data_IF_762831971273
#
_entry.id   IF_762831971273
#
_cell.length_a   1.000
_cell.length_b   1.000
_cell.length_c   1.000
_cell.angle_alpha   90.00
_cell.angle_beta   90.00
_cell.angle_gamma   90.00
#
_symmetry.space_group_name_H-M   'P 1'
#
loop_
_entity.id
_entity.type
_entity.pdbx_description
1 polymer ?
#
# COMPACT_ATOMS: atom_id res chain seq x y z
N UNK A 1 -16.73 -0.44 -18.23
CA UNK A 1 -15.96 -0.52 -17.04
C UNK A 1 -15.73 -2.11 -16.60
N UNK A 2 -14.35 -2.66 -17.00
CA UNK A 2 -14.25 -4.58 -15.99
C UNK A 2 -14.51 -4.62 -14.72
N UNK A 3 -16.33 -4.65 -14.42
CA UNK A 3 -16.94 -4.54 -13.22
C UNK A 3 -16.01 -5.77 -12.56
N UNK A 4 -16.93 -7.06 -12.37
CA UNK A 4 -16.38 -7.96 -11.73
C UNK A 4 -15.50 -9.00 -11.67
N UNK A 5 -14.85 -8.55 -12.86
CA UNK A 5 -13.72 -9.63 -13.39
C UNK A 5 -11.86 -9.29 -13.00
N UNK A 6 -12.46 -7.66 -12.91
CA UNK A 6 -10.79 -7.02 -12.19
C UNK A 6 -11.05 -7.50 -10.95
N UNK A 7 -12.32 -7.18 -9.80
CA UNK A 7 -12.14 -7.54 -8.71
C UNK A 7 -11.44 -8.99 -8.29
N UNK A 8 -12.35 -9.90 -8.70
CA UNK A 8 -11.50 -11.29 -8.62
C UNK A 8 -9.77 -11.53 -8.69
N UNK A 9 -9.73 -10.66 -10.13
CA UNK A 9 -8.32 -10.48 -10.50
C UNK A 9 -7.07 -9.91 -9.37
N UNK A 10 -7.84 -9.23 -9.22
CA UNK A 10 -7.43 -8.19 -7.61
C UNK A 10 -6.88 -9.10 -6.46
N UNK A 11 -7.72 -9.48 -6.19
CA UNK A 11 -7.85 -10.56 -4.63
C UNK A 11 -6.70 -12.12 -5.23
N UNK A 12 -6.69 -12.30 -6.51
CA UNK A 12 -6.28 -13.11 -6.60
C UNK A 12 -4.81 -13.38 -6.85
N UNK A 13 -4.05 -11.63 -7.85
CA UNK A 13 -3.17 -11.06 -7.16
C UNK A 13 -2.76 -10.60 -6.14
N UNK A 14 -3.51 -10.67 -5.11
CA UNK A 14 -2.59 -10.05 -3.81
C UNK A 14 -2.44 -11.25 -3.20
N UNK A 15 -3.27 -12.43 -3.16
CA UNK A 15 -2.98 -13.69 -2.43
C UNK A 15 -1.58 -14.26 -3.18
N UNK A 16 -2.05 -14.52 -4.61
CA UNK A 16 -0.41 -15.56 -4.90
C UNK A 16 0.91 -14.21 -5.33
N UNK A 17 0.77 -13.43 -5.75
CA UNK A 17 1.93 -12.23 -5.79
C UNK A 17 1.93 -11.52 -5.09
N UNK A 18 1.63 -11.01 -3.93
CA UNK A 18 1.98 -10.60 -2.61
C UNK A 18 1.69 -11.77 -1.25
N UNK A 19 0.92 -11.99 -0.89
CA UNK A 19 0.99 -12.53 0.25
C UNK A 19 1.89 -13.69 0.12
N UNK A 20 2.22 -14.89 -0.75
CA UNK A 20 3.42 -15.46 -1.41
C UNK A 20 4.69 -15.18 -1.14
N UNK A 21 4.89 -13.99 -1.87
CA UNK A 21 6.38 -13.70 -2.22
C UNK A 21 7.02 -12.88 -0.51
N UNK A 22 5.78 -12.01 -0.18
CA UNK A 22 6.78 -11.55 1.51
C UNK A 22 6.39 -12.96 2.36
N UNK A 23 5.76 -13.79 2.17
CA UNK A 23 5.58 -15.08 3.14
C UNK A 23 7.03 -15.96 2.78
N UNK A 24 7.26 -16.19 1.14
CA UNK A 24 8.60 -16.48 1.09
C UNK A 24 9.63 -16.07 1.40
N UNK A 25 10.06 -14.33 1.14
CA UNK A 25 10.78 -14.01 1.92
C UNK A 25 10.98 -13.92 3.19
N UNK A 26 10.17 -13.76 4.04
CA UNK A 26 9.84 -14.15 5.70
C UNK A 26 10.35 -15.19 6.14
N UNK A 27 10.11 -16.04 5.48
CA UNK A 27 10.33 -17.47 5.67
C UNK A 27 12.09 -17.74 5.24
N UNK A 28 12.43 -17.07 4.38
CA UNK A 28 13.95 -16.59 4.02
C UNK A 28 14.84 -16.33 4.61
N UNK A 29 13.97 -14.75 5.58
CA UNK A 29 14.89 -13.96 6.57
C UNK A 29 14.84 -14.90 7.60
N UNK A 30 13.87 -15.68 8.25
CA UNK A 30 13.75 -16.53 9.23
C UNK A 30 15.01 -17.59 9.54
N UNK A 31 15.55 -18.37 8.27
CA UNK A 31 16.37 -19.05 8.28
C UNK A 31 17.69 -18.20 8.03
N UNK A 32 17.87 -17.30 7.94
CA UNK A 32 18.73 -16.94 7.85
C UNK A 32 19.07 -15.39 9.21
N UNK A 33 19.09 -16.29 10.49
CA UNK A 33 19.10 -14.79 11.37
C UNK A 33 18.28 -13.74 11.62
N UNK A 34 17.61 -13.52 10.61
CA UNK A 34 16.48 -12.58 10.60
C UNK A 34 17.10 -11.60 9.44
N UNK A 35 18.50 -11.81 8.76
CA UNK A 35 18.81 -11.29 8.37
C UNK A 35 18.26 -9.96 7.27
N UNK A 36 18.56 -8.65 7.17
CA UNK A 36 17.64 -7.81 6.19
C UNK A 36 17.61 -9.20 4.66
N UNK A 37 16.34 -7.95 4.01
CA UNK A 37 15.81 -8.85 2.75
C UNK A 37 17.36 -7.96 1.68
N UNK A 38 17.91 -7.33 1.70
CA UNK A 38 18.90 -6.35 1.43
C UNK A 38 20.14 -7.39 1.54
N UNK A 39 20.77 -7.78 2.18
CA UNK A 39 21.70 -8.58 2.56
C UNK A 39 21.03 -10.12 2.22
N UNK A 40 20.03 -10.42 2.34
CA UNK A 40 19.76 -11.73 2.11
C UNK A 40 19.74 -12.03 0.53
N UNK A 41 19.46 -11.25 0.05
CA UNK A 41 19.78 -11.33 -1.41
C UNK A 41 21.44 -10.97 -1.87
N UNK A 42 22.04 -10.01 -1.13
CA UNK A 42 23.67 -9.96 -1.33
C UNK A 42 24.21 -11.71 -0.66
N UNK A 43 24.14 -11.99 -0.13
CA UNK A 43 24.48 -13.54 0.61
C UNK A 43 24.06 -14.67 -0.76
N UNK A 44 23.33 -14.20 -1.46
CA UNK A 44 22.18 -15.27 -2.53
C UNK A 44 22.97 -14.95 -3.96
N UNK A 45 23.04 -14.11 -4.15
CA UNK A 45 23.40 -13.34 -5.61
C UNK A 45 24.41 -12.41 -5.74
N UNK A 46 25.05 -12.09 -4.65
CA UNK A 46 26.56 -11.67 -4.46
C UNK A 46 26.68 -10.29 -4.36
N UNK A 47 27.84 -9.95 -3.60
CA UNK A 47 27.95 -8.10 -3.09
C UNK A 47 27.48 -7.15 -4.03
N UNK A 48 27.28 -7.25 -5.85
CA UNK A 48 26.78 -5.98 -6.42
C UNK A 48 24.94 -6.49 -6.63
N UNK A 49 24.41 -7.38 -6.72
CA UNK A 49 23.24 -7.09 -6.61
C UNK A 49 22.69 -6.60 -4.66
N UNK A 50 23.68 -6.89 -4.02
CA UNK A 50 23.47 -6.28 -2.50
C UNK A 50 23.67 -4.46 -2.99
N UNK A 51 24.04 -4.08 -3.52
CA UNK A 51 24.26 -2.54 -3.62
C UNK A 51 23.31 -2.00 -4.17
N UNK A 52 22.68 -2.87 -5.21
CA UNK A 52 21.97 -2.17 -6.24
C UNK A 52 20.25 -2.52 -5.55
N UNK A 53 20.20 -3.47 -4.65
CA UNK A 53 18.99 -3.63 -3.39
C UNK A 53 18.96 -2.42 -2.76
N UNK A 54 20.12 -2.17 -1.97
CA UNK A 54 20.24 -1.08 -1.29
C UNK A 54 19.96 0.83 -1.52
N UNK A 55 21.00 0.62 -2.65
CA UNK A 55 20.67 2.11 -3.21
C UNK A 55 19.08 1.82 -3.88
N UNK A 56 18.45 1.08 -4.58
CA UNK A 56 17.02 1.27 -5.08
C UNK A 56 16.47 1.38 -3.75
N UNK A 57 16.46 0.46 -2.60
CA UNK A 57 15.29 0.45 -1.67
C UNK A 57 15.38 1.97 -1.17
N UNK A 58 16.58 2.49 -0.82
CA UNK A 58 16.62 4.05 -0.15
C UNK A 58 16.07 4.75 -0.68
N UNK A 59 16.18 5.35 -1.93
CA UNK A 59 15.24 5.78 -2.94
C UNK A 59 13.81 6.02 -2.74
N UNK A 60 13.49 4.36 -2.81
CA UNK A 60 11.95 4.14 -2.70
C UNK A 60 11.42 4.51 -1.20
N UNK A 61 12.15 3.97 -0.11
CA UNK A 61 12.01 4.79 1.25
C UNK A 61 11.81 6.43 1.42
N UNK A 62 12.79 6.88 0.60
CA UNK A 62 12.77 8.14 0.62
C UNK A 62 11.43 8.92 -0.49
N UNK A 63 11.04 7.76 -1.28
CA UNK A 63 9.77 8.23 -2.24
C UNK A 63 8.38 8.46 -1.33
N UNK A 64 8.46 6.96 -0.19
CA UNK A 64 7.47 6.61 0.49
C UNK A 64 6.80 8.19 1.70
N UNK A 65 8.45 8.64 2.13
CA UNK A 65 8.35 9.46 3.14
C UNK A 65 7.64 10.70 2.73
N UNK A 66 7.37 11.32 1.59
CA UNK A 66 7.27 12.35 0.67
C UNK A 66 5.68 12.15 0.34
N UNK A 67 5.07 10.86 0.12
CA UNK A 67 3.86 10.56 -0.02
C UNK A 67 2.67 10.29 1.08
N UNK A 68 3.77 10.35 2.37
CA UNK A 68 2.90 10.45 3.79
C UNK A 68 2.58 11.85 4.43
N UNK A 69 3.82 12.69 3.39
CA UNK A 69 3.53 13.77 3.85
C UNK A 69 2.12 14.69 3.09
N UNK A 70 2.41 14.22 1.29
CA UNK A 70 1.62 14.97 0.85
C UNK A 70 -0.19 14.38 1.20
N UNK A 71 0.18 12.97 1.20
CA UNK A 71 -1.65 12.42 1.31
C UNK A 71 -2.32 13.00 2.56
N UNK A 72 -1.84 12.68 3.69
CA UNK A 72 -2.68 13.88 4.22
C UNK A 72 -3.10 15.10 4.76
N UNK A 73 -1.83 15.87 4.52
CA UNK A 73 -1.86 17.19 4.18
C UNK A 73 -3.02 17.69 2.83
N UNK A 74 -3.03 16.72 1.69
CA UNK A 74 -3.97 17.14 0.95
C UNK A 74 -5.58 16.73 1.52
N UNK A 75 -5.76 15.67 1.82
CA UNK A 75 -7.04 15.48 2.98
C UNK A 75 -7.40 16.90 3.83
N UNK A 76 -6.45 17.33 4.57
CA UNK A 76 -6.78 18.56 5.38
C UNK A 76 -7.29 19.43 4.79
N UNK A 77 -6.38 19.94 3.64
CA UNK A 77 -6.60 20.98 2.86
C UNK A 77 -8.30 20.84 2.25
N UNK A 78 -8.40 19.53 1.98
CA UNK A 78 -9.71 19.41 1.10
C UNK A 78 -11.05 19.58 2.29
N UNK A 79 -10.68 19.47 3.26
CA UNK A 79 -11.78 19.17 4.69
C UNK A 79 -11.82 20.83 5.37
N UNK A 80 -10.89 21.22 4.80
CA UNK A 80 -11.02 22.55 5.77
C UNK A 80 -10.85 23.90 4.91
N UNK A 81 -11.06 23.92 3.35
CA UNK A 81 -10.58 24.51 2.50
C UNK A 81 -9.40 25.45 2.34
N UNK A 82 -8.50 25.11 3.44
CA UNK A 82 -7.01 26.03 3.12
C UNK A 82 -5.89 25.46 2.68
N UNK A 83 -4.97 26.28 2.31
CA UNK A 83 -4.08 25.86 1.23
C UNK A 83 -2.81 24.92 1.93
N UNK A 84 -2.95 24.01 1.25
CA UNK A 84 -2.64 22.67 1.08
C UNK A 84 -1.27 23.10 1.70
N UNK A 85 -0.28 24.08 1.66
CA UNK A 85 1.17 24.24 1.93
C UNK A 85 0.87 24.43 3.34
N UNK A 86 0.06 25.62 3.95
CA UNK A 86 0.27 25.42 5.58
C UNK A 86 0.46 23.81 6.61
N UNK A 87 -0.51 23.10 6.10
CA UNK A 87 -0.52 21.67 6.20
C UNK A 87 0.98 20.86 6.52
N UNK A 88 1.46 20.90 4.83
CA UNK A 88 2.59 20.45 4.79
C UNK A 88 3.55 21.15 5.57
N UNK A 89 3.71 22.40 6.11
CA UNK A 89 4.37 23.19 6.62
C UNK A 89 4.64 22.86 8.24
N UNK A 90 3.36 22.67 8.70
CA UNK A 90 2.98 21.65 10.03
C UNK A 90 3.72 20.58 10.38
N UNK A 91 3.03 19.38 9.21
CA UNK A 91 3.40 18.32 9.30
C UNK A 91 5.15 18.04 9.20
N UNK A 92 5.88 18.44 8.57
CA UNK A 92 7.08 18.66 8.48
C UNK A 92 7.67 19.16 9.75
N UNK A 93 7.33 20.02 10.11
CA UNK A 93 7.46 20.42 11.67
C UNK A 93 7.41 19.42 12.30
N UNK A 94 6.50 18.70 12.39
CA UNK A 94 6.20 17.50 13.57
C UNK A 94 7.16 16.09 13.23
N UNK A 95 7.35 15.93 11.56
CA UNK A 95 8.15 15.12 11.05
C UNK A 95 9.81 15.29 12.07
N UNK A 96 10.07 16.71 12.09
CA UNK A 96 11.66 17.03 12.28
C UNK A 96 11.71 16.84 14.26
N UNK A 97 10.23 17.28 14.51
CA UNK A 97 10.48 17.02 16.20
C UNK A 97 10.00 15.33 16.44
N UNK A 98 9.00 14.38 15.58
CA UNK A 98 9.22 12.98 15.67
C UNK A 98 10.93 12.22 15.33
N UNK A 99 11.85 12.97 14.68
CA UNK A 99 12.93 12.20 14.35
C UNK A 99 13.73 12.91 16.33
N UNK A 100 13.63 13.77 16.55
CA UNK A 100 14.05 13.57 17.60
C UNK A 100 13.46 13.68 19.17
N UNK A 101 12.70 12.86 19.30
CA UNK A 101 11.55 12.41 20.29
C UNK A 101 11.57 10.90 19.88
N UNK A 102 11.49 9.90 21.02
CA UNK A 102 11.84 8.42 20.65
C UNK A 102 10.17 8.11 20.12
N UNK A 103 9.41 8.56 19.27
CA UNK A 103 7.95 8.32 18.88
C UNK A 103 7.34 6.69 18.70
N UNK A 104 8.29 6.43 18.32
CA UNK A 104 8.32 4.92 17.86
C UNK A 104 7.67 3.92 19.31
N UNK A 105 8.01 4.38 20.67
CA UNK A 105 7.27 3.97 21.99
C UNK A 105 5.59 4.04 21.62
N UNK A 106 5.63 5.64 21.67
CA UNK A 106 4.47 5.94 21.93
C UNK A 106 3.08 5.20 21.00
N UNK A 107 3.82 5.37 19.26
CA UNK A 107 2.90 5.17 18.89
C UNK A 107 2.74 3.11 18.63
N UNK A 108 3.62 2.51 18.97
CA UNK A 108 3.60 0.85 19.21
C UNK A 108 2.49 0.71 20.39
N UNK A 109 2.20 1.71 21.10
CA UNK A 109 1.44 1.37 21.60
C UNK A 109 -0.33 1.70 21.41
N UNK A 110 -0.48 2.60 20.74
CA UNK A 110 -1.53 3.16 19.83
C UNK A 110 -1.88 2.39 18.64
N UNK A 111 -1.15 1.84 18.21
CA UNK A 111 -1.45 0.84 17.06
C UNK A 111 -2.29 -0.30 17.00
N UNK A 112 -2.47 -0.93 18.29
CA UNK A 112 -3.22 -1.61 18.18
C UNK A 112 -4.59 -1.24 17.95
N UNK A 113 -4.85 -0.22 18.57
CA UNK A 113 -6.10 0.67 18.14
C UNK A 113 -6.50 1.35 16.80
N UNK A 114 -5.45 2.19 16.17
CA UNK A 114 -5.40 1.68 14.69
C UNK A 114 -5.95 1.28 13.53
N UNK A 115 -5.21 -0.51 14.12
CA UNK A 115 -5.36 -1.96 13.58
C UNK A 115 -6.99 -2.20 13.42
N UNK A 116 -7.55 -1.75 15.31
CA UNK A 116 -9.03 -2.22 15.23
C UNK A 116 -9.70 -1.31 14.52
N UNK A 117 -9.70 0.25 14.18
CA UNK A 117 -10.24 1.24 13.77
C UNK A 117 -10.25 1.09 12.45
N UNK A 118 -9.44 0.73 11.78
CA UNK A 118 -9.43 0.09 10.03
C UNK A 118 -10.68 -0.64 10.03
N UNK A 119 -10.38 -1.81 10.77
CA UNK A 119 -11.96 -2.92 10.19
C UNK A 119 -13.29 -2.23 10.71
N UNK A 120 -12.51 -1.30 11.89
CA UNK A 120 -14.10 -0.83 12.03
C UNK A 120 -15.36 -0.14 10.56
N UNK A 121 -14.26 0.74 10.36
CA UNK A 121 -14.16 1.45 9.50
C UNK A 121 -14.45 0.82 7.70
N UNK A 122 -14.18 -0.42 7.42
CA UNK A 122 -14.24 -1.11 6.51
C UNK A 122 -15.79 -1.91 6.88
N UNK A 123 -15.59 -2.73 7.91
CA UNK A 123 -17.06 -2.90 7.83
C UNK A 123 -18.09 -2.03 7.97
N UNK A 124 -17.79 -1.03 8.88
CA UNK A 124 -18.63 0.12 8.59
C UNK A 124 -18.83 0.96 7.60
N UNK A 125 -18.20 1.14 5.97
CA UNK A 125 -18.84 1.35 4.57
C UNK A 125 -19.07 -0.13 4.28
N UNK A 126 -18.75 -1.04 4.30
CA UNK A 126 -19.41 -2.06 3.67
C UNK A 126 -20.80 -2.37 4.26
N UNK A 127 -21.06 -2.47 5.77
CA UNK A 127 -22.36 -2.17 5.89
C UNK A 127 -23.51 -0.99 5.93
N UNK A 128 -22.82 0.47 5.55
CA UNK A 128 -23.15 1.42 5.36
C UNK A 128 -23.91 1.58 3.89
N UNK A 129 -22.99 0.87 3.08
CA UNK A 129 -23.49 0.77 1.82
C UNK A 129 -24.77 -0.47 1.60
N UNK A 130 -24.31 -1.76 2.55
CA UNK A 130 -25.75 -2.71 2.70
C UNK A 130 -27.02 -1.71 2.84
N UNK A 131 -27.44 -0.68 3.78
CA UNK A 131 -28.28 -0.34 4.19
C UNK A 131 -28.85 0.51 3.59
N UNK A 132 -27.77 1.68 2.81
CA UNK A 132 -28.32 3.04 1.72
C UNK A 132 -28.75 1.77 0.40
N UNK A 133 -28.72 0.42 0.40
CA UNK A 133 -29.41 0.08 -1.15
C UNK A 133 -28.39 0.53 -2.19
N UNK A 134 -27.48 1.18 -2.24
CA UNK A 134 -26.14 1.59 -3.38
C UNK A 134 -25.52 0.34 -3.75
N UNK A 135 -25.73 -0.79 -3.39
CA UNK A 135 -25.03 -2.01 -3.63
C UNK A 135 -25.37 -2.53 -5.14
N UNK A 136 -26.84 -1.89 -5.66
CA UNK A 136 -26.90 -2.53 -6.91
C UNK A 136 -26.39 -1.63 -7.88
N UNK A 137 -26.09 -0.40 -7.91
CA UNK A 137 -25.50 0.61 -8.53
C UNK A 137 -23.66 0.50 -8.99
N UNK A 138 -23.35 -0.75 -8.07
CA UNK A 138 -21.64 -1.10 -7.93
C UNK A 138 -21.89 -2.02 -9.25
N UNK A 139 -21.21 -1.41 -10.13
CA UNK A 139 -20.50 -2.05 -11.64
C UNK A 139 -19.84 -3.68 -11.53
N UNK A 140 -19.47 -3.82 -9.99
CA UNK A 140 -18.40 -4.54 -10.11
C UNK A 140 -19.58 -6.18 -8.98
N UNK A 141 -20.53 -5.53 -8.76
CA UNK A 141 -21.28 -7.15 -8.71
C UNK A 141 -22.00 -7.62 -10.24
N UNK A 142 -22.57 -6.69 -11.26
CA UNK A 142 -23.73 -7.58 -11.98
C UNK A 142 -22.77 -8.33 -13.10
N UNK A 143 -23.18 -9.65 -12.88
CA UNK A 143 -22.68 -10.67 -13.56
C UNK A 143 -22.84 -9.87 -15.18
N UNK A 144 -23.23 -8.71 -15.61
CA UNK A 144 -23.58 -8.42 -16.96
C UNK A 144 -22.00 -7.84 -17.70
N UNK A 145 -21.35 -8.10 -18.50
CA UNK A 145 -20.50 -7.32 -18.72
C UNK A 145 -20.82 -6.48 -19.56
N UNK A 146 -20.66 -5.26 -19.40
CA UNK A 146 -20.66 -4.35 -20.53
C UNK A 146 -19.64 -4.09 -21.51
N UNK A 147 -19.89 -4.99 -22.59
CA UNK A 147 -18.74 -5.51 -23.68
C UNK A 147 -18.76 -4.01 -24.86
N UNK A 148 -17.95 -2.88 -24.37
CA UNK A 148 -17.23 -1.65 -25.25
C UNK A 148 -16.31 -2.29 -26.10
N UNK A 149 -16.58 -2.92 -27.19
CA UNK A 149 -15.97 -2.95 -28.41
C UNK A 149 -14.17 -3.59 -28.19
N UNK A 150 -13.80 -4.84 -28.27
CA UNK A 150 -12.96 -4.99 -29.05
C UNK A 150 -11.48 -5.03 -27.93
N UNK A 151 -11.26 -4.29 -27.00
CA UNK A 151 -9.71 -4.62 -26.02
C UNK A 151 -9.44 -5.65 -25.40
N UNK A 152 -8.49 -6.51 -25.42
CA UNK A 152 -8.20 -7.76 -24.83
C UNK A 152 -8.10 -7.45 -23.08
N UNK A 153 -8.59 -7.69 -22.48
CA UNK A 153 -8.78 -7.73 -21.09
C UNK A 153 -7.31 -8.53 -19.80
N UNK A 154 -6.43 -9.18 -21.00
CA UNK A 154 -5.72 -9.59 -20.41
C UNK A 154 -4.49 -8.52 -19.85
N UNK A 155 -3.89 -7.97 -21.23
CA UNK A 155 -2.54 -7.22 -21.05
C UNK A 155 -2.83 -5.65 -20.60
N UNK A 156 -4.03 -4.89 -19.98
CA UNK A 156 -4.47 -4.07 -18.80
C UNK A 156 -4.79 -4.34 -17.88
N UNK A 157 -5.31 -5.78 -17.41
CA UNK A 157 -5.12 -6.06 -15.64
C UNK A 157 -3.90 -6.46 -15.37
N UNK A 158 -2.75 -6.98 -16.21
CA UNK A 158 -1.57 -7.54 -15.95
C UNK A 158 -0.99 -5.99 -15.73
N UNK A 159 -0.81 -5.07 -16.68
CA UNK A 159 0.05 -4.03 -16.39
C UNK A 159 -1.11 -2.81 -15.40
N UNK A 160 -1.82 -2.62 -14.84
CA UNK A 160 -2.29 -2.09 -13.77
C UNK A 160 -2.27 -2.66 -12.83
N UNK A 161 -2.14 -4.43 -12.12
CA UNK A 161 -1.89 -5.24 -11.19
C UNK A 161 -0.57 -4.80 -10.94
N UNK A 162 0.29 -5.15 -12.03
CA UNK A 162 1.94 -5.25 -11.89
C UNK A 162 2.46 -4.12 -11.04
N UNK A 163 1.78 -3.13 -11.70
CA UNK A 163 2.25 -1.18 -11.57
C UNK A 163 1.98 -1.16 -10.15
N UNK A 164 0.75 -1.21 -9.76
CA UNK A 164 0.16 -1.08 -8.26
C UNK A 164 0.86 -1.96 -7.76
N UNK A 165 1.34 -3.43 -7.81
CA UNK A 165 1.77 -4.44 -6.98
C UNK A 165 3.32 -3.88 -6.53
N UNK A 166 3.94 -3.44 -7.76
CA UNK A 166 5.24 -2.97 -7.47
C UNK A 166 5.47 -1.68 -6.60
N UNK A 167 4.20 -1.01 -6.75
CA UNK A 167 4.36 0.32 -5.92
C UNK A 167 4.46 -0.08 -3.80
N UNK A 168 3.49 -1.31 -4.40
CA UNK A 168 3.02 -1.48 -2.78
C UNK A 168 4.16 -2.33 -2.16
N UNK A 169 4.82 -3.43 -3.31
CA UNK A 169 5.92 -4.16 -2.58
C UNK A 169 6.76 -3.04 -1.99
N UNK A 170 7.13 -2.21 -2.60
CA UNK A 170 8.54 -1.10 -1.81
C UNK A 170 7.36 -0.09 -0.80
N UNK A 171 6.26 -0.39 -0.26
CA UNK A 171 5.97 0.54 0.55
C UNK A 171 5.86 -0.43 1.94
N UNK A 172 5.59 -1.99 1.25
CA UNK A 172 5.97 -3.13 2.52
C UNK A 172 7.14 -3.50 3.22
N UNK A 173 8.43 -2.98 2.18
CA UNK A 173 9.66 -3.46 2.90
C UNK A 173 10.40 -2.85 3.66
N UNK A 174 9.37 -1.60 4.78
CA UNK A 174 9.95 -1.18 5.88
C UNK A 174 9.57 -1.69 7.44
#
# INVERSE_FOLDING_TARGET
MWGPSAFLWIVVGCIFGGAMHDFLIGMMSIRSDGTSVSVLVGNNLGEGMRKLMIGFSTILLLLVGVVFVSSPADLLANLTGQTRWIFVAIIMIYYIIATVLPIDKVIGKIYPIFGVSLFIMAIGIVGGMITTGLITEIPEFSFTNPHIQGKYIFPYLFLLLVVQFQVFMQLNLQ
#
